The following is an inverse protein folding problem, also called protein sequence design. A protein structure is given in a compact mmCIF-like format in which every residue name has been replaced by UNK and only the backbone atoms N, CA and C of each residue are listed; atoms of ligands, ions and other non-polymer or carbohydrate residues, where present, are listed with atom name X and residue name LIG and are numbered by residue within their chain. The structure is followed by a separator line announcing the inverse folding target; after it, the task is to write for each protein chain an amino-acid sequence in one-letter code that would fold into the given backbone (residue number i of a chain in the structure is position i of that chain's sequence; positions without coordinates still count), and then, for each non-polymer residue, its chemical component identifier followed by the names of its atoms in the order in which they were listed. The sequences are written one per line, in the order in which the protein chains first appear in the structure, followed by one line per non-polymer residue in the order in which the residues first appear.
data_IF_661036285865
#
_entry.id   IF_661036285865
#
_cell.length_a   1.000
_cell.length_b   1.000
_cell.length_c   1.000
_cell.angle_alpha   90.00
_cell.angle_beta   90.00
_cell.angle_gamma   90.00
#
_symmetry.space_group_name_H-M   'P 1'
#
loop_
_entity.id
_entity.type
_entity.pdbx_description
1 polymer ?
#
# COMPACT_ATOMS: atom_id res chain seq x y z
N UNK A 1 7.86 -15.68 -12.91
CA UNK A 1 8.39 -15.76 -12.17
C UNK A 1 9.97 -16.17 -12.75
N UNK A 2 10.30 -15.47 -13.81
CA UNK A 2 11.25 -15.27 -14.63
C UNK A 2 12.10 -14.50 -13.07
N UNK A 3 12.19 -13.64 -12.65
CA UNK A 3 13.03 -12.62 -11.54
C UNK A 3 12.89 -13.30 -10.37
N UNK A 4 12.73 -14.07 -9.70
CA UNK A 4 12.78 -15.03 -8.62
C UNK A 4 11.54 -15.07 -7.65
N UNK A 5 10.61 -14.20 -8.07
CA UNK A 5 9.36 -14.15 -7.18
C UNK A 5 9.03 -15.49 -7.62
N UNK A 6 8.43 -16.25 -5.89
CA UNK A 6 7.52 -17.40 -5.94
C UNK A 6 6.55 -17.41 -5.55
N UNK A 7 6.47 -16.67 -5.22
CA UNK A 7 4.55 -16.13 -4.47
C UNK A 7 4.86 -14.66 -4.26
N UNK A 8 3.31 -13.90 -4.32
CA UNK A 8 2.84 -12.54 -4.39
C UNK A 8 1.37 -12.45 -3.87
N UNK A 9 1.19 -11.45 -3.35
CA UNK A 9 -0.01 -10.68 -3.05
C UNK A 9 -0.43 -9.76 -4.29
N UNK A 10 -1.61 -9.79 -4.96
CA UNK A 10 -1.79 -9.41 -5.84
C UNK A 10 -2.32 -7.79 -5.08
N UNK A 11 -1.92 -6.95 -5.33
CA UNK A 11 -2.30 -5.33 -5.23
C UNK A 11 -3.66 -4.54 -6.13
N UNK A 12 -4.19 -4.15 -5.54
CA UNK A 12 -5.76 -3.84 -5.84
C UNK A 12 -5.99 -1.99 -5.55
N UNK A 13 -5.60 -1.31 -6.44
CA UNK A 13 -5.36 0.14 -5.74
C UNK A 13 -7.17 0.74 -6.19
N UNK A 14 -7.27 1.87 -5.30
CA UNK A 14 -8.45 2.25 -5.43
C UNK A 14 -9.24 2.40 -6.50
N UNK A 15 -10.69 1.99 -6.67
CA UNK A 15 -11.44 2.19 -7.45
C UNK A 15 -12.89 1.86 -6.57
N UNK A 16 -13.86 2.33 -7.35
CA UNK A 16 -15.07 2.22 -6.81
C UNK A 16 -16.00 0.77 -6.14
N UNK A 17 -16.14 1.08 -5.18
CA UNK A 17 -16.64 -0.10 -4.12
C UNK A 17 -17.03 -1.54 -5.04
N UNK A 18 -17.66 -0.95 -6.01
CA UNK A 18 -18.56 -2.70 -6.51
C UNK A 18 -17.06 -3.32 -7.36
N UNK A 19 -16.52 -2.37 -8.32
CA UNK A 19 -14.94 -2.64 -8.96
C UNK A 19 -14.09 -3.23 -7.78
N UNK A 20 -14.22 -2.60 -7.02
CA UNK A 20 -13.28 -3.57 -5.61
C UNK A 20 -13.45 -4.95 -5.42
N UNK A 21 -14.83 -5.25 -4.99
CA UNK A 21 -15.49 -6.23 -4.87
C UNK A 21 -15.59 -7.31 -5.78
N UNK A 22 -15.75 -6.80 -7.62
CA UNK A 22 -15.60 -8.10 -7.98
C UNK A 22 -14.14 -8.04 -8.65
N UNK A 23 -13.16 -7.35 -8.04
CA UNK A 23 -11.85 -7.91 -8.48
C UNK A 23 -11.35 -8.40 -7.40
N UNK A 24 -11.79 -8.34 -5.48
CA UNK A 24 -11.42 -9.48 -4.96
C UNK A 24 -12.36 -10.80 -5.30
N UNK A 25 -13.25 -11.03 -5.31
CA UNK A 25 -14.13 -12.12 -5.96
C UNK A 25 -13.05 -13.07 -7.37
N UNK A 26 -12.56 -12.17 -7.86
CA UNK A 26 -11.81 -12.73 -9.32
C UNK A 26 -10.33 -13.32 -8.55
N UNK A 27 -9.51 -12.16 -7.93
CA UNK A 27 -8.61 -13.27 -6.86
C UNK A 27 -8.98 -14.49 -6.55
N UNK A 28 -10.09 -14.07 -5.52
CA UNK A 28 -10.48 -15.48 -4.83
C UNK A 28 -10.63 -16.66 -5.81
N UNK A 29 -11.09 -16.59 -6.92
CA UNK A 29 -11.79 -17.33 -7.87
C UNK A 29 -10.42 -18.33 -8.63
N UNK A 30 -9.51 -17.54 -8.93
CA UNK A 30 -8.63 -17.69 -9.25
C UNK A 30 -7.22 -18.71 -8.32
N UNK A 31 -7.39 -18.10 -7.18
CA UNK A 31 -6.25 -19.09 -5.89
C UNK A 31 -6.36 -20.18 -6.36
N UNK A 32 -7.69 -21.21 -6.16
CA UNK A 32 -7.15 -22.45 -6.80
C UNK A 32 -6.38 -23.48 -7.44
N UNK A 33 -6.36 -22.40 -8.71
CA UNK A 33 -5.55 -22.92 -9.71
C UNK A 33 -3.79 -21.99 -9.96
N UNK A 34 -3.94 -21.00 -8.79
CA UNK A 34 -2.68 -19.96 -8.90
C UNK A 34 -1.91 -20.40 -7.73
N UNK A 35 -1.51 -21.54 -7.39
CA UNK A 35 -1.10 -21.62 -5.70
C UNK A 35 0.48 -20.60 -5.47
N UNK A 36 0.93 -19.63 -6.53
CA UNK A 36 1.52 -18.73 -6.27
C UNK A 36 0.75 -17.58 -5.46
N UNK A 37 -0.54 -17.12 -5.95
CA UNK A 37 -1.01 -15.99 -5.13
C UNK A 37 -1.43 -16.62 -4.18
N UNK A 38 -0.85 -15.78 -3.69
CA UNK A 38 -1.09 -16.03 -1.77
C UNK A 38 -2.73 -14.94 -0.95
N UNK A 39 -3.05 -14.36 -1.93
CA UNK A 39 -4.39 -13.64 -2.13
C UNK A 39 -4.02 -12.01 -2.46
N UNK A 40 -5.52 -11.43 -1.76
CA UNK A 40 -5.65 -9.56 -2.82
C UNK A 40 -4.45 -8.66 -1.38
N UNK A 41 -4.04 -7.65 -1.54
CA UNK A 41 -3.82 -6.58 -1.40
C UNK A 41 -4.76 -5.04 -1.58
N UNK A 42 -5.17 -4.50 -0.88
CA UNK A 42 -5.81 -3.42 -0.89
C UNK A 42 -5.05 -2.25 -0.84
N UNK A 43 -4.63 -1.57 -1.65
CA UNK A 43 -4.09 -0.14 -1.07
C UNK A 43 -5.44 0.89 -1.48
N UNK A 44 -6.13 1.33 -0.34
CA UNK A 44 -7.08 1.80 -0.49
C UNK A 44 -8.62 1.02 -0.50
N UNK A 45 -9.89 1.87 -0.74
CA UNK A 45 -10.10 3.17 -0.95
C UNK A 45 -9.80 4.16 0.21
N UNK A 46 -9.48 3.71 1.76
CA UNK A 46 -9.62 4.54 2.72
C UNK A 46 -8.07 5.06 2.59
N UNK A 47 -7.83 6.00 1.67
CA UNK A 47 -6.80 7.46 1.86
C UNK A 47 -6.79 8.59 2.31
N UNK A 48 -6.28 9.26 2.85
CA UNK A 48 -6.55 10.66 3.48
C UNK A 48 -5.98 11.52 2.02
N UNK A 49 -7.28 11.92 1.51
CA UNK A 49 -7.06 13.16 0.22
C UNK A 49 -5.98 13.92 0.28
N UNK A 50 -5.20 14.24 0.92
CA UNK A 50 -3.71 15.07 1.09
C UNK A 50 -2.43 14.01 0.87
N UNK A 51 -2.85 12.67 0.75
CA UNK A 51 -1.76 11.91 0.60
C UNK A 51 -1.98 10.76 -0.56
N UNK A 52 -3.53 10.76 -1.25
CA UNK A 52 -3.60 9.97 -2.42
C UNK A 52 -2.86 9.60 -3.18
N UNK A 53 -1.70 10.25 -3.18
CA UNK A 53 -0.72 9.77 -4.50
C UNK A 53 -1.12 9.59 -5.65
N UNK A 54 -1.23 8.90 -6.41
CA UNK A 54 -1.87 8.37 -7.76
C UNK A 54 -3.19 7.41 -7.70
N UNK A 55 -3.62 7.94 -6.82
CA UNK A 55 -5.06 6.99 -6.50
C UNK A 55 -6.36 8.24 -7.16
N UNK A 56 -6.97 7.65 -7.74
CA UNK A 56 -8.40 8.76 -8.28
C UNK A 56 -9.03 9.40 -7.00
N UNK A 57 -9.20 10.70 -6.57
CA UNK A 57 -9.80 11.16 -5.82
C UNK A 57 -11.22 10.82 -5.40
N UNK A 58 -12.11 11.02 -6.49
CA UNK A 58 -13.32 10.36 -6.88
C UNK A 58 -13.82 9.42 -6.06
N UNK A 59 -13.30 8.10 -5.81
CA UNK A 59 -12.85 7.04 -5.19
C UNK A 59 -12.45 6.61 -3.94
N UNK A 60 -11.72 7.77 -3.43
CA UNK A 60 -11.22 7.66 -1.99
C UNK A 60 -12.69 8.13 -1.14
N UNK A 61 -13.18 7.33 -0.19
CA UNK A 61 -13.67 6.79 0.96
C UNK A 61 -14.03 6.81 2.66
N UNK A 62 -14.36 7.07 3.04
CA UNK A 62 -14.23 6.55 4.87
C UNK A 62 -14.57 5.15 5.40
N UNK A 63 -13.54 4.48 5.91
CA UNK A 63 -14.35 3.22 5.91
C UNK A 63 -15.58 3.07 7.46
N UNK A 64 -16.84 3.17 6.42
CA UNK A 64 -18.04 2.77 7.31
C UNK A 64 -18.30 1.56 7.75
N UNK A 65 -18.42 1.39 8.78
CA UNK A 65 -19.00 -0.33 9.05
C UNK A 65 -19.39 -1.13 8.18
N UNK A 66 -20.55 -0.81 7.35
CA UNK A 66 -20.75 -1.29 6.33
C UNK A 66 -19.88 -2.00 4.99
N UNK A 67 -19.17 -0.50 4.36
CA UNK A 67 -18.57 -0.89 3.61
C UNK A 67 -17.18 -2.07 3.61
N UNK A 68 -16.90 -2.05 5.15
CA UNK A 68 -15.94 -2.79 5.66
C UNK A 68 -16.70 -4.31 5.63
N UNK A 69 -17.48 -4.20 6.00
CA UNK A 69 -18.10 -5.04 5.92
C UNK A 69 -18.44 -5.75 4.86
N UNK A 70 -18.87 -5.37 3.59
CA UNK A 70 -19.18 -5.44 2.28
C UNK A 70 -18.11 -6.02 1.39
N UNK A 71 -16.49 -5.20 1.83
CA UNK A 71 -15.28 -5.61 1.10
C UNK A 71 -14.65 -6.91 2.09
N UNK A 72 -14.94 -7.04 3.08
CA UNK A 72 -14.61 -8.32 3.98
C UNK A 72 -15.52 -9.97 2.93
N UNK A 73 -16.82 -9.64 3.11
CA UNK A 73 -17.91 -10.56 2.71
C UNK A 73 -17.34 -10.73 1.00
N UNK A 74 -17.11 -9.59 0.59
CA UNK A 74 -16.79 -9.90 -1.16
C UNK A 74 -15.43 -10.54 -1.47
N UNK A 75 -14.28 -10.57 -0.28
CA UNK A 75 -12.98 -11.03 -0.27
C UNK A 75 -12.93 -12.22 0.11
N UNK A 76 -14.51 -12.96 0.53
CA UNK A 76 -14.02 -14.88 1.15
C UNK A 76 -13.29 -14.87 1.47
N UNK A 77 -12.44 -14.57 2.29
CA UNK A 77 -10.82 -14.58 2.98
C UNK A 77 -9.91 -14.81 2.22
N UNK A 78 -9.94 -14.44 0.59
CA UNK A 78 -8.59 -14.20 -0.13
C UNK A 78 -8.12 -12.74 0.55
N UNK A 79 -8.35 -12.01 0.95
CA UNK A 79 -7.72 -10.06 1.38
C UNK A 79 -6.64 -10.45 2.37
N UNK A 80 -5.30 -10.14 2.26
CA UNK A 80 -4.68 -10.43 3.45
C UNK A 80 -4.14 -9.24 3.99
N UNK A 81 -4.35 -8.18 2.87
CA UNK A 81 -3.41 -7.06 3.25
C UNK A 81 -4.96 -5.94 3.27
N UNK A 82 -4.60 -4.76 4.00
CA UNK A 82 -5.24 -3.39 3.18
C UNK A 82 -4.40 -2.20 3.85
N UNK A 83 -4.37 -0.79 2.83
CA UNK A 83 -3.96 0.11 3.59
C UNK A 83 -4.64 0.76 3.78
N UNK A 84 -4.79 1.47 4.90
CA UNK A 84 -5.54 2.60 5.33
C UNK A 84 -5.12 4.08 6.15
N UNK A 85 -5.58 5.05 5.79
CA UNK A 85 -5.17 5.84 6.46
C UNK A 85 -6.23 6.05 8.19
N UNK A 86 -5.22 6.41 9.20
CA UNK A 86 -5.74 5.97 10.53
C UNK A 86 -6.26 7.14 10.84
N UNK A 87 -6.11 8.59 10.20
CA UNK A 87 -6.91 9.40 10.90
C UNK A 87 -8.30 9.74 10.30
N UNK A 88 -8.95 9.03 9.48
CA UNK A 88 -10.01 8.94 8.74
C UNK A 88 -11.29 8.41 9.82
N UNK A 89 -12.73 9.37 9.75
CA UNK A 89 -13.96 8.73 10.36
C UNK A 89 -13.66 7.50 10.27
N UNK A 90 -14.22 6.85 11.21
CA UNK A 90 -13.83 5.16 11.91
C UNK A 90 -12.80 4.33 11.38
N UNK A 91 -11.51 5.16 10.93
CA UNK A 91 -9.86 4.50 10.55
C UNK A 91 -9.65 3.86 11.55
N UNK A 92 -9.68 3.70 12.90
CA UNK A 92 -8.89 3.13 14.01
C UNK A 92 -9.99 1.78 14.11
N UNK A 93 -11.74 2.28 14.15
CA UNK A 93 -12.03 0.95 13.81
C UNK A 93 -12.53 0.22 12.83
N UNK A 94 -12.05 0.88 11.79
CA UNK A 94 -11.59 -0.04 10.48
C UNK A 94 -10.46 -1.17 10.08
N UNK A 95 -9.52 -0.87 10.84
CA UNK A 95 -8.34 -1.19 11.36
C UNK A 95 -8.60 -2.12 12.63
N UNK A 96 -8.84 -2.39 13.24
CA UNK A 96 -9.24 -3.18 13.89
C UNK A 96 -10.38 -4.41 13.91
N UNK A 97 -11.14 -3.59 12.55
CA UNK A 97 -12.08 -5.15 12.26
C UNK A 97 -11.51 -6.12 11.13
N UNK A 98 -10.57 -5.09 10.13
CA UNK A 98 -9.94 -6.30 9.33
C UNK A 98 -8.90 -7.27 10.24
N UNK A 99 -7.87 -6.71 11.31
CA UNK A 99 -7.43 -7.24 12.10
C UNK A 99 -8.30 -8.63 12.56
N UNK A 100 -9.30 -8.11 13.17
CA UNK A 100 -9.85 -9.16 13.80
C UNK A 100 -10.49 -10.28 12.86
N UNK A 101 -10.82 -10.37 11.49
CA UNK A 101 -11.42 -10.89 10.22
C UNK A 101 -9.85 -11.39 10.18
N UNK A 102 -9.07 -11.64 10.11
CA UNK A 102 -7.54 -11.83 9.78
C UNK A 102 -6.42 -11.14 8.60
N UNK A 103 -7.33 -10.41 8.36
CA UNK A 103 -6.36 -9.32 7.19
C UNK A 103 -5.36 -8.80 8.22
N UNK A 104 -4.23 -8.41 7.75
CA UNK A 104 -3.03 -7.67 8.58
C UNK A 104 -3.54 -6.19 7.83
N UNK A 105 -3.72 -5.32 8.70
CA UNK A 105 -3.86 -3.77 8.45
C UNK A 105 -2.48 -2.78 8.18
N UNK A 106 -2.59 -2.23 7.50
CA UNK A 106 -0.98 -1.52 7.15
C UNK A 106 -1.46 0.24 7.31
N UNK A 107 -0.84 0.86 7.94
CA UNK A 107 -0.79 2.82 7.97
C UNK A 107 -0.04 2.90 6.57
N UNK A 108 -0.61 3.91 6.10
CA UNK A 108 -0.09 4.42 4.62
C UNK A 108 -1.05 5.22 3.59
N UNK A 109 -0.50 6.01 2.96
CA UNK A 109 -1.10 6.84 2.20
C UNK A 109 -2.38 8.02 3.48
N UNK A 110 -1.42 8.19 4.19
CA UNK A 110 -1.61 8.86 5.56
C UNK A 110 -1.38 10.34 6.13
N UNK A 111 -2.05 11.14 6.30
CA UNK A 111 -1.47 12.55 6.78
C UNK A 111 -1.42 12.56 8.58
N UNK A 112 -1.71 10.85 9.41
CA UNK A 112 -1.71 10.78 10.56
C UNK A 112 -0.46 11.66 11.41
N UNK A 113 -0.52 11.93 12.06
CA UNK A 113 0.18 12.61 13.49
C UNK A 113 0.09 11.16 14.16
N UNK A 114 1.80 11.65 14.70
CA UNK A 114 2.44 10.77 15.54
C UNK A 114 1.55 9.96 16.24
N UNK A 115 0.32 10.37 17.07
CA UNK A 115 -0.32 9.37 18.02
C UNK A 115 -1.25 9.15 17.52
N UNK A 116 -1.72 9.42 15.90
CA UNK A 116 -3.04 8.78 15.54
C UNK A 116 -2.08 7.86 14.95
N UNK A 117 -1.22 7.21 14.09
CA UNK A 117 -0.38 6.46 13.88
C UNK A 117 -0.31 5.61 14.87
N UNK A 118 0.21 5.74 16.23
CA UNK A 118 0.43 4.99 17.27
C UNK A 118 -0.93 3.97 17.43
N UNK A 119 -1.86 4.86 17.85
CA UNK A 119 -3.84 4.41 17.76
C UNK A 119 -4.15 3.59 16.98
N UNK A 120 -3.10 3.66 15.43
CA UNK A 120 -3.65 2.51 14.46
C UNK A 120 -2.64 1.35 14.53
N UNK A 121 -1.85 1.35 14.80
CA UNK A 121 -0.59 0.32 15.07
C UNK A 121 -1.08 -0.64 16.42
N UNK A 122 -2.03 0.33 17.74
CA UNK A 122 -2.53 -0.43 18.69
C UNK A 122 -3.89 -1.08 18.67
N UNK A 123 -4.44 -0.64 17.70
CA UNK A 123 -5.89 -1.21 16.71
C UNK A 123 -5.34 -2.65 16.29
N UNK A 124 -4.16 -2.83 16.35
CA UNK A 124 -3.62 -4.03 15.07
C UNK A 124 -3.01 -3.96 13.80
N UNK A 125 -2.62 -3.01 13.22
CA UNK A 125 -1.77 -2.41 12.00
C UNK A 125 -0.72 -3.17 12.18
N UNK A 126 -0.45 -3.94 11.38
CA UNK A 126 0.91 -4.43 11.12
C UNK A 126 2.03 -4.13 10.58
N UNK A 127 2.13 -3.49 9.48
CA UNK A 127 2.64 -2.92 8.80
C UNK A 127 2.76 -1.23 8.62
N UNK A 128 3.79 -0.90 7.94
CA UNK A 128 3.79 0.22 7.10
C UNK A 128 3.98 0.18 5.97
N UNK A 129 3.17 1.17 5.09
CA UNK A 129 3.10 1.06 3.62
C UNK A 129 4.47 1.95 3.61
N UNK A 130 5.07 1.25 2.56
CA UNK A 130 6.05 2.09 1.40
C UNK A 130 6.76 3.49 2.43
N UNK A 131 7.07 3.15 3.28
CA UNK A 131 7.56 4.41 4.27
C UNK A 131 8.21 5.71 3.33
N UNK A 132 7.69 6.58 3.80
CA UNK A 132 8.71 7.87 3.17
C UNK A 132 7.68 8.30 2.02
N UNK A 133 6.78 7.93 1.69
CA UNK A 133 5.76 7.65 0.61
C UNK A 133 4.32 7.78 0.82
N UNK A 134 3.81 8.89 0.52
CA UNK A 134 2.35 9.23 0.70
C UNK A 134 2.05 9.39 2.25
N UNK A 135 3.22 10.02 2.85
CA UNK A 135 3.19 10.21 3.96
C UNK A 135 3.44 11.27 4.60
N UNK A 136 3.46 11.79 6.43
CA UNK A 136 4.22 13.30 6.59
C UNK A 136 5.35 12.38 6.92
N UNK A 137 6.63 13.52 7.00
CA UNK A 137 8.05 13.23 7.11
C UNK A 137 8.47 13.62 8.18
N UNK A 138 9.69 12.60 8.48
CA UNK A 138 10.46 12.97 9.95
C UNK A 138 10.51 14.34 10.16
N UNK A 139 9.72 15.36 10.91
CA UNK A 139 10.26 16.28 11.22
C UNK A 139 10.26 16.61 12.75
N UNK A 140 11.27 17.43 13.70
CA UNK A 140 11.68 17.29 15.30
C UNK A 140 10.41 17.75 15.77
N UNK A 141 9.73 19.02 15.27
CA UNK A 141 8.25 18.97 16.14
C UNK A 141 7.23 18.17 15.60
N UNK A 142 6.81 17.53 14.10
CA UNK A 142 5.67 17.13 14.12
C UNK A 142 6.28 15.91 13.67
N UNK A 143 6.62 14.87 14.11
CA UNK A 143 7.26 13.65 13.44
C UNK A 143 6.41 12.17 12.52
N UNK A 144 5.27 13.09 12.76
CA UNK A 144 4.39 11.69 11.17
C UNK A 144 4.36 10.32 11.99
N UNK A 145 3.95 9.43 11.52
CA UNK A 145 3.70 7.89 11.33
C UNK A 145 4.73 7.39 11.44
N UNK A 146 6.24 7.50 10.76
CA UNK A 146 7.30 6.98 10.90
C UNK A 146 7.81 6.22 11.67
N UNK A 147 8.04 7.29 13.06
CA UNK A 147 8.30 6.81 14.33
C UNK A 147 7.36 5.90 14.92
N UNK A 148 6.54 6.28 15.11
CA UNK A 148 5.19 5.55 15.83
C UNK A 148 5.46 3.82 14.86
N UNK A 149 5.63 3.69 13.82
CA UNK A 149 6.52 2.35 13.18
C UNK A 149 7.38 2.20 13.69
N UNK A 150 8.42 2.94 13.55
CA UNK A 150 9.84 2.41 14.41
C UNK A 150 9.49 2.21 15.61
N UNK A 151 9.29 2.46 16.90
CA UNK A 151 9.40 1.90 17.99
C UNK A 151 8.04 0.80 18.39
N UNK A 152 7.44 0.44 17.29
CA UNK A 152 6.31 -0.78 17.47
C UNK A 152 7.24 -1.81 16.75
N UNK A 153 7.85 -2.37 17.96
CA UNK A 153 8.68 -4.05 17.32
C UNK A 153 7.79 -4.97 16.28
N UNK A 154 6.42 -4.81 16.93
CA UNK A 154 5.37 -5.77 15.79
C UNK A 154 5.52 -5.33 14.15
N UNK A 155 5.44 -4.27 13.80
CA UNK A 155 5.71 -3.35 12.66
C UNK A 155 6.40 -3.88 11.78
N UNK A 156 5.95 -4.24 10.95
CA UNK A 156 7.15 -4.77 9.54
C UNK A 156 6.90 -3.55 8.29
N UNK A 157 8.15 -2.54 7.98
CA UNK A 157 8.43 -1.54 7.24
C UNK A 157 8.22 -1.52 6.01
N UNK A 158 7.57 -1.64 4.73
CA UNK A 158 7.47 -1.57 3.23
C UNK A 158 8.83 -0.38 3.22
N UNK A 159 9.38 -0.96 2.54
CA UNK A 159 10.55 0.54 1.49
C UNK A 159 10.38 -0.64 -0.44
N UNK A 160 9.99 1.05 -1.26
CA UNK A 160 11.13 0.71 -2.40
C UNK A 160 11.68 1.59 -2.52
N UNK A 161 12.86 0.49 -3.48
CA UNK A 161 14.16 0.49 -3.41
C UNK A 161 14.69 0.21 -4.43
N UNK A 162 13.93 1.52 -5.41
CA UNK A 162 14.38 1.50 -7.19
C UNK A 162 14.99 3.12 -7.28
N UNK A 163 15.53 3.24 -6.36
CA UNK A 163 16.55 4.71 -6.60
C UNK A 163 15.60 5.82 -6.90
N UNK A 164 14.71 5.99 -6.77
CA UNK A 164 13.46 6.87 -7.59
C UNK A 164 12.76 7.41 -6.17
N UNK A 165 11.56 6.44 -5.60
CA UNK A 165 10.75 6.34 -4.42
C UNK A 165 11.79 6.85 -2.69
N UNK A 166 12.80 6.12 -3.18
CA UNK A 166 13.81 6.31 -1.96
C UNK A 166 15.07 6.54 -1.92
N UNK A 167 15.56 7.61 -1.95
CA UNK A 167 17.03 7.97 -2.43
C UNK A 167 17.96 7.01 -1.04
N UNK A 168 19.18 6.40 -1.52
CA UNK A 168 20.19 6.02 -0.97
C UNK A 168 20.53 6.33 0.62
N UNK A 169 20.67 7.35 0.99
CA UNK A 169 20.82 7.92 2.31
C UNK A 169 19.87 7.81 2.82
N UNK A 170 18.58 7.51 2.49
CA UNK A 170 17.26 7.07 3.17
C UNK A 170 16.69 5.81 3.11
N UNK A 171 17.47 4.98 2.32
CA UNK A 171 17.37 3.73 2.74
C UNK A 171 18.27 3.21 3.96
N UNK A 172 19.14 3.74 3.86
CA UNK A 172 20.44 3.44 5.00
C UNK A 172 19.93 3.83 6.59
N UNK A 173 19.29 4.95 6.34
CA UNK A 173 18.26 5.44 7.60
C UNK A 173 17.64 4.20 7.95
N UNK A 174 16.40 4.12 6.80
CA UNK A 174 15.32 2.88 7.18
C UNK A 174 15.97 1.79 7.78
N UNK A 175 17.11 1.29 7.69
CA UNK A 175 17.42 -0.05 7.92
C UNK A 175 18.25 0.33 9.35
N UNK A 176 18.70 1.40 9.81
CA UNK A 176 19.26 1.76 10.46
C UNK A 176 18.35 2.24 11.99
N UNK A 177 17.57 2.55 11.34
CA UNK A 177 16.12 2.96 12.55
C UNK A 177 15.42 1.56 12.67
N UNK A 178 14.83 0.90 11.97
CA UNK A 178 14.35 -0.41 11.96
C UNK A 178 15.01 -1.86 11.34
N UNK A 179 15.74 -1.93 12.06
CA UNK A 179 16.79 -3.63 11.35
C UNK A 179 15.85 -4.73 12.17
N UNK A 180 16.10 -5.43 10.98
CA UNK A 180 15.58 -6.62 11.29
C UNK A 180 13.99 -6.90 10.76
N UNK A 181 13.42 -5.75 10.28
CA UNK A 181 11.97 -5.31 10.05
C UNK A 181 11.31 -4.36 8.71
N UNK A 182 12.55 -3.90 7.71
CA UNK A 182 12.41 -3.80 6.19
C UNK A 182 12.22 -4.97 5.74
N UNK A 183 11.10 -4.67 4.91
CA UNK A 183 10.63 -5.68 3.77
C UNK A 183 10.95 -4.41 2.32
N UNK A 184 11.32 -4.90 1.17
CA UNK A 184 11.02 -4.16 0.28
C UNK A 184 10.13 -5.35 -0.44
N UNK A 185 9.31 -3.90 -1.01
CA UNK A 185 8.03 -4.28 -2.08
C UNK A 185 8.58 -3.30 -3.66
N UNK A 186 8.12 -3.68 -4.30
CA UNK A 186 7.70 -3.30 -5.54
C UNK A 186 7.40 -2.21 -5.99
N UNK A 187 5.88 -2.61 -5.83
CA UNK A 187 4.70 -1.43 -6.08
C UNK A 187 5.00 -1.24 -7.54
N UNK A 188 4.84 -2.09 -7.83
CA UNK A 188 5.21 -2.75 -9.53
C UNK A 188 4.21 -2.36 -9.88
N UNK A 189 3.80 -1.80 -11.22
CA UNK A 189 2.65 -1.51 -12.08
C UNK A 189 2.67 -2.09 -13.48
N UNK A 190 1.62 -2.01 -14.32
CA UNK A 190 1.95 -2.59 -15.58
C UNK A 190 2.48 -2.44 -16.73
N UNK A 191 3.61 -1.48 -16.39
CA UNK A 191 4.49 -1.09 -17.14
C UNK A 191 6.06 -2.38 -16.94
N UNK A 192 5.86 -2.87 -15.54
CA UNK A 192 6.93 -3.35 -14.98
C UNK A 192 7.53 -4.30 -15.54
N UNK A 193 8.66 -4.36 -16.63
CA UNK A 193 9.83 -5.46 -17.85
C UNK A 193 8.86 -5.12 -18.76
N UNK A 194 8.54 -4.04 -19.39
CA UNK A 194 7.84 -3.63 -20.53
C UNK A 194 8.33 -2.12 -20.94
N UNK A 195 8.80 -1.87 -22.00
CA UNK A 195 9.34 -0.54 -22.86
C UNK A 195 8.55 0.67 -22.33
N UNK A 196 9.35 1.72 -22.14
CA UNK A 196 8.54 3.19 -21.91
C UNK A 196 7.62 3.50 -23.22
N UNK A 197 6.43 3.84 -22.52
CA UNK A 197 5.20 4.15 -23.57
C UNK A 197 4.01 4.26 -22.31
N UNK A 198 3.09 4.77 -23.09
CA UNK A 198 1.50 5.07 -22.64
C UNK A 198 0.87 3.64 -21.64
N UNK A 199 0.54 3.70 -20.11
CA UNK A 199 0.23 2.75 -19.51
C UNK A 199 -1.23 3.52 -18.71
N UNK A 200 -1.88 2.30 -18.16
CA UNK A 200 -3.06 2.62 -17.49
C UNK A 200 -2.63 2.06 -15.97
N UNK A 201 -2.80 2.80 -15.11
CA UNK A 201 -3.02 2.45 -13.46
C UNK A 201 -4.08 2.63 -13.52
N UNK A 202 -5.29 1.45 -12.50
CA UNK A 202 -6.38 1.61 -12.73
C UNK A 202 -7.11 2.33 -13.75
N UNK A 203 -8.06 3.39 -13.67
CA UNK A 203 -8.25 4.23 -14.63
C UNK A 203 -7.63 5.49 -15.07
N UNK A 204 -6.25 5.35 -14.55
CA UNK A 204 -5.45 6.74 -14.65
C UNK A 204 -4.28 6.50 -15.90
N UNK A 205 -4.04 7.18 -16.44
CA UNK A 205 -3.33 7.58 -17.48
C UNK A 205 -1.97 7.99 -17.07
N UNK A 206 -0.76 6.87 -17.39
CA UNK A 206 0.21 6.87 -16.91
C UNK A 206 1.61 6.64 -18.01
N UNK A 207 2.31 7.87 -17.96
CA UNK A 207 3.55 7.96 -18.84
C UNK A 207 4.71 7.54 -18.14
N UNK A 208 5.47 6.36 -18.86
CA UNK A 208 6.95 5.88 -18.43
C UNK A 208 7.88 6.40 -19.36
N UNK A 209 8.72 6.89 -19.17
CA UNK A 209 10.00 7.45 -19.29
C UNK A 209 11.24 7.40 -18.88
N UNK A 210 12.18 6.71 -19.20
CA UNK A 210 13.47 6.04 -18.48
C UNK A 210 13.37 5.03 -17.35
N UNK A 211 12.09 4.33 -17.67
CA UNK A 211 11.36 3.20 -16.23
C UNK A 211 11.12 4.20 -15.43
N UNK A 212 10.30 5.51 -15.61
CA UNK A 212 9.81 6.07 -14.72
C UNK A 212 8.36 6.16 -14.71
N UNK A 213 7.68 5.68 -13.84
CA UNK A 213 6.39 5.68 -14.32
C UNK A 213 5.52 7.05 -13.48
N UNK A 214 5.02 7.98 -14.29
CA UNK A 214 4.39 9.08 -13.41
C UNK A 214 2.85 9.27 -14.26
N UNK A 215 1.79 9.68 -13.39
CA UNK A 215 0.54 10.22 -13.91
C UNK A 215 0.86 11.22 -15.18
N UNK A 216 0.29 10.78 -15.88
CA UNK A 216 0.36 12.03 -17.50
C UNK A 216 -0.61 13.42 -16.78
N UNK A 217 -1.53 13.03 -15.80
CA UNK A 217 -1.91 14.42 -15.52
C UNK A 217 -1.38 15.91 -14.80
N UNK A 218 -0.73 15.10 -13.72
CA UNK A 218 0.16 15.70 -12.81
C UNK A 218 1.37 15.65 -12.70
N UNK A 219 2.20 14.42 -13.28
CA UNK A 219 3.64 13.87 -12.85
C UNK A 219 3.89 13.71 -12.12
N UNK A 220 2.76 13.35 -11.07
CA UNK A 220 2.88 12.78 -10.20
C UNK A 220 3.58 11.24 -9.85
N UNK A 221 4.59 10.61 -9.05
CA UNK A 221 4.79 9.25 -9.46
C UNK A 221 3.54 8.35 -9.19
N UNK A 222 3.55 7.19 -10.07
CA UNK A 222 2.72 6.27 -10.06
C UNK A 222 2.77 4.93 -10.36
N UNK A 223 3.32 4.19 -8.94
CA UNK A 223 3.93 2.91 -8.65
C UNK A 223 5.21 3.10 -9.25
N UNK A 224 5.48 1.77 -9.34
CA UNK A 224 7.26 1.50 -10.10
C UNK A 224 6.91 0.67 -11.60
N UNK A 225 8.05 0.80 -12.08
CA UNK A 225 8.68 -0.56 -13.02
C UNK A 225 9.52 -1.44 -12.19
N UNK A 226 9.91 -1.29 -11.05
CA UNK A 226 11.20 -1.70 -10.16
C UNK A 226 10.89 -3.48 -9.96
N UNK A 227 11.63 -4.28 -10.37
CA UNK A 227 11.67 -5.74 -9.82
C UNK A 227 12.54 -6.16 -8.90
N UNK A 228 11.50 -7.21 -8.29
CA UNK A 228 12.30 -7.30 -6.70
C UNK A 228 13.42 -7.81 -7.10
N UNK A 229 13.91 -8.56 -7.78
CA UNK A 229 15.58 -8.59 -7.72
C UNK A 229 16.20 -7.70 -7.81
N UNK A 230 16.00 -6.22 -8.36
CA UNK A 230 16.70 -5.26 -8.36
C UNK A 230 16.77 -4.76 -6.83
N UNK A 231 15.34 -4.94 -6.48
CA UNK A 231 15.49 -4.19 -4.97
C UNK A 231 16.24 -4.41 -3.75
N UNK A 232 17.35 -6.11 -3.74
CA UNK A 232 18.01 -5.96 -2.94
C UNK A 232 19.43 -6.11 -3.37
#
# INVERSE_FOLDING_TARGET
MAHGTTRQVLSLITNPIDVICGNLKTVHDMMPDRPDILGAHLEGPFLAMPRKGAHDPNCLVDPTPDLVSRMLDAADGCLRQITIAPELPHGIDAIRRFFLAGVVPAVGHCDADYQTARKGFDAGAGIMTHMFNAMNGLHHRDPGPIPAAVEDPRVTIELINDGFHVQDPMVKLGFGLAPHRIAFVTDAMAATDCPDGHYLLGALDVDVRDGHARLASNGAIAGSTLLLEKAV
#
